data_IF_815372744856
#
_entry.id   IF_815372744856
#
_cell.length_a   1.000
_cell.length_b   1.000
_cell.length_c   1.000
_cell.angle_alpha   90.00
_cell.angle_beta   90.00
_cell.angle_gamma   90.00
#
_symmetry.space_group_name_H-M   'P 1'
#
loop_
_entity.id
_entity.type
_entity.pdbx_description
1 polymer ?
#
# COMPACT_ATOMS: atom_id res chain seq x y z
N UNK A 1 -18.98 8.57 10.60
CA UNK A 1 -19.31 8.24 9.18
C UNK A 1 -17.84 7.17 8.89
N UNK A 2 -18.00 6.16 8.43
CA UNK A 2 -17.55 5.17 7.93
C UNK A 2 -17.27 5.94 6.13
N UNK A 3 -15.96 6.10 6.03
CA UNK A 3 -15.85 6.53 4.81
C UNK A 3 -16.54 4.85 3.43
N UNK A 4 -17.07 6.03 2.67
CA UNK A 4 -17.75 4.91 1.61
C UNK A 4 -16.21 4.29 0.68
N UNK A 5 -17.05 3.12 0.87
CA UNK A 5 -15.27 2.30 -0.39
C UNK A 5 -14.67 2.94 -1.91
N UNK A 6 -15.18 3.76 -2.05
CA UNK A 6 -15.01 4.59 -3.30
C UNK A 6 -13.45 5.05 -2.98
N UNK A 7 -13.73 6.22 -1.42
CA UNK A 7 -12.80 6.79 -1.20
C UNK A 7 -11.88 6.45 -0.33
N UNK A 8 -12.10 5.17 0.52
CA UNK A 8 -11.11 4.22 0.50
C UNK A 8 -9.97 4.07 -0.33
N UNK A 9 -10.46 4.26 -1.71
CA UNK A 9 -9.94 3.25 -2.48
C UNK A 9 -8.96 4.10 -3.28
N UNK A 10 -9.38 5.32 -3.83
CA UNK A 10 -8.81 6.81 -3.72
C UNK A 10 -7.39 7.01 -2.84
N UNK A 11 -8.04 6.81 -1.91
CA UNK A 11 -6.52 7.27 -0.97
C UNK A 11 -5.90 6.28 -0.64
N UNK A 12 -6.39 5.11 -0.94
CA UNK A 12 -5.20 3.64 -0.82
C UNK A 12 -4.04 4.08 -2.40
N UNK A 13 -4.97 3.94 -3.17
CA UNK A 13 -4.04 4.48 -4.42
C UNK A 13 -3.26 5.59 -4.29
N UNK A 14 -3.55 6.66 -3.88
CA UNK A 14 -2.90 8.00 -3.67
C UNK A 14 -1.34 7.24 -3.02
N UNK A 15 -1.81 6.85 -2.21
CA UNK A 15 -0.65 6.34 -0.95
C UNK A 15 0.45 5.35 -1.91
N UNK A 16 0.10 4.51 -2.41
CA UNK A 16 0.69 3.37 -3.47
C UNK A 16 1.47 3.87 -4.66
N UNK A 17 0.78 5.38 -5.09
CA UNK A 17 1.33 5.78 -6.38
C UNK A 17 2.36 6.78 -5.53
N UNK A 18 2.13 7.41 -4.77
CA UNK A 18 3.48 8.24 -3.80
C UNK A 18 4.78 7.32 -3.57
N UNK A 19 4.21 6.42 -3.00
CA UNK A 19 5.45 5.18 -2.81
C UNK A 19 6.12 4.63 -3.68
N UNK A 20 5.18 4.60 -4.59
CA UNK A 20 5.97 3.62 -5.35
C UNK A 20 6.58 4.94 -7.02
N UNK A 21 6.43 6.22 -6.33
CA UNK A 21 6.64 7.03 -7.89
C UNK A 21 5.75 6.69 -9.07
N UNK A 22 4.87 6.19 -8.83
CA UNK A 22 4.14 6.03 -10.30
C UNK A 22 2.93 6.94 -10.47
N UNK A 23 2.78 6.88 -11.58
CA UNK A 23 1.17 7.63 -11.79
C UNK A 23 0.03 7.18 -11.08
N UNK A 24 -0.70 7.73 -10.34
CA UNK A 24 -1.79 6.99 -9.74
C UNK A 24 -2.71 6.50 -10.41
N UNK A 25 -3.15 6.92 -11.99
CA UNK A 25 -4.05 6.01 -12.74
C UNK A 25 -3.71 4.78 -13.45
N UNK A 26 -2.11 4.75 -12.88
CA UNK A 26 -1.51 3.35 -13.08
C UNK A 26 -2.00 2.01 -11.89
N UNK A 27 -2.31 3.08 -10.72
CA UNK A 27 -2.92 2.11 -9.92
C UNK A 27 -4.44 1.52 -9.89
N UNK A 28 -4.43 0.15 -10.57
CA UNK A 28 -5.73 -0.30 -10.56
C UNK A 28 -6.13 -1.64 -9.42
N UNK A 29 -7.31 -1.64 -8.81
CA UNK A 29 -7.60 -2.86 -7.92
C UNK A 29 -7.31 -3.83 -8.30
N UNK A 30 -7.35 -4.30 -9.28
CA UNK A 30 -6.45 -5.61 -10.16
C UNK A 30 -5.26 -5.68 -9.96
N UNK A 31 -4.28 -4.57 -10.18
CA UNK A 31 -2.73 -4.69 -9.97
C UNK A 31 -2.11 -5.35 -9.22
N UNK A 32 -1.25 -6.24 -9.27
CA UNK A 32 0.03 -6.44 -8.75
C UNK A 32 0.85 -5.88 -8.36
N UNK A 33 1.11 -5.08 -6.68
CA UNK A 33 1.80 -4.47 -6.03
C UNK A 33 3.45 -5.01 -6.65
N UNK A 34 3.83 -6.03 -6.97
CA UNK A 34 5.11 -6.16 -7.02
C UNK A 34 5.43 -6.44 -9.13
N UNK A 35 4.59 -7.34 -8.84
CA UNK A 35 4.50 -7.67 -10.69
C UNK A 35 4.23 -6.54 -11.85
N UNK A 36 3.23 -5.72 -11.69
CA UNK A 36 2.74 -4.97 -12.40
C UNK A 36 3.02 -3.52 -11.56
N UNK A 37 3.18 -3.12 -10.68
CA UNK A 37 3.77 -1.71 -10.08
C UNK A 37 5.11 -1.71 -9.58
N UNK A 38 6.14 -2.84 -9.70
CA UNK A 38 7.49 -2.64 -9.72
C UNK A 38 7.87 -2.48 -7.92
N UNK A 39 6.67 -2.63 -7.08
CA UNK A 39 7.11 -2.68 -5.56
C UNK A 39 8.20 -3.73 -5.17
N UNK A 40 9.00 -3.65 -4.33
CA UNK A 40 9.72 -3.93 -3.63
C UNK A 40 9.48 -3.74 -1.94
N UNK A 41 10.12 -4.89 -1.59
CA UNK A 41 10.14 -5.42 -0.32
C UNK A 41 10.31 -3.98 0.90
N UNK A 42 10.90 -2.85 0.58
CA UNK A 42 10.59 -1.98 1.29
C UNK A 42 9.97 -0.71 0.77
N UNK A 43 9.12 -0.77 -0.36
CA UNK A 43 7.96 -0.18 -0.78
C UNK A 43 7.06 -0.55 0.02
N UNK A 44 6.67 -1.56 0.58
CA UNK A 44 5.81 -2.47 0.89
C UNK A 44 5.52 -1.90 2.74
N UNK A 45 6.78 -1.78 3.15
CA UNK A 45 6.94 -1.41 4.58
C UNK A 45 7.03 0.47 4.31
N UNK A 46 7.14 0.69 3.36
CA UNK A 46 6.85 2.74 3.72
C UNK A 46 5.18 2.71 3.00
N UNK A 47 4.86 1.69 2.69
CA UNK A 47 3.23 1.77 2.27
C UNK A 47 2.42 1.35 3.51
N UNK A 48 3.06 0.91 4.75
CA UNK A 48 2.10 0.25 5.32
C UNK A 48 2.27 1.29 6.49
N UNK A 49 3.47 2.07 6.39
CA UNK A 49 3.66 2.93 7.75
C UNK A 49 3.05 4.64 7.04
N UNK A 50 3.43 4.75 6.38
CA UNK A 50 2.34 5.69 5.72
C UNK A 50 0.67 5.17 5.65
N UNK A 51 0.05 4.15 5.54
CA UNK A 51 -1.58 3.40 5.80
C UNK A 51 -1.69 4.00 7.45
N UNK A 52 -0.53 3.48 8.07
CA UNK A 52 -0.67 3.65 9.59
C UNK A 52 -0.88 5.19 10.13
N UNK A 53 -0.05 6.01 8.99
CA UNK A 53 -0.34 7.16 9.53
C UNK A 53 -1.25 8.39 9.56
N UNK A 54 -1.69 7.96 8.31
CA UNK A 54 -2.86 8.51 7.82
C UNK A 54 -4.55 8.53 8.13
N UNK A 55 -4.54 6.60 8.44
CA UNK A 55 -5.49 5.92 9.06
C UNK A 55 -5.65 6.48 11.08
N UNK A 56 -4.71 6.49 11.27
CA UNK A 56 -4.45 5.79 12.68
C UNK A 56 -4.68 4.42 12.97
N UNK A 57 -4.12 3.56 11.95
CA UNK A 57 -4.06 2.15 12.40
C UNK A 57 -2.95 1.49 12.97
N UNK A 58 -2.51 0.34 13.35
CA UNK A 58 -0.93 -0.41 13.02
C UNK A 58 -1.34 -1.49 12.50
N UNK A 59 -0.62 -1.93 11.66
CA UNK A 59 -0.74 -3.41 10.81
C UNK A 59 0.15 -3.92 12.21
N UNK A 60 -0.12 -5.67 12.20
CA UNK A 60 0.88 -6.02 13.22
C UNK A 60 1.41 -7.02 12.47
N UNK A 61 3.24 -6.44 13.18
CA UNK A 61 4.59 -7.02 11.69
C UNK A 61 4.38 -8.70 11.79
N UNK A 62 4.05 -9.05 12.71
CA UNK A 62 3.47 -10.93 12.47
C UNK A 62 2.84 -11.38 11.55
N UNK A 63 2.58 -11.12 10.45
CA UNK A 63 2.00 -11.37 9.39
C UNK A 63 2.53 -10.96 8.11
N UNK A 64 2.58 -12.16 6.96
CA UNK A 64 3.03 -12.20 5.96
C UNK A 64 4.27 -11.63 5.17
N UNK A 65 4.37 -10.40 5.57
CA UNK A 65 5.34 -9.09 5.51
C UNK A 65 6.90 -10.06 6.01
N UNK A 66 6.40 -10.24 7.20
CA UNK A 66 8.17 -11.29 8.06
C UNK A 66 9.15 -12.16 6.78
N UNK A 67 8.00 -12.59 6.39
CA UNK A 67 7.95 -13.62 5.08
C UNK A 67 9.06 -13.35 4.29
N UNK A 68 8.83 -12.01 3.65
CA UNK A 68 9.73 -11.27 2.89
C UNK A 68 10.47 -11.05 2.80
N UNK A 69 11.09 -10.40 4.69
CA UNK A 69 12.46 -9.68 4.96
C UNK A 69 13.33 -10.54 5.45
N UNK A 70 12.94 -12.14 5.47
CA UNK A 70 13.85 -13.71 5.44
C UNK A 70 14.82 -13.69 3.99
N UNK A 71 14.17 -13.59 2.64
CA UNK A 71 15.08 -14.22 1.52
C UNK A 71 15.77 -13.57 0.81
#
# INVERSE_FOLDING_TARGET
MIPGDQQILEQVQKIIAEVLRIPQDQVTPDSQLGEDLGGESLDFVDLQFGLETDYGVEFYQGGTLDKLAEV
#
